data_IF_096410220551
#
_entry.id   IF_096410220551
#
_cell.length_a   1.000
_cell.length_b   1.000
_cell.length_c   1.000
_cell.angle_alpha   90.00
_cell.angle_beta   90.00
_cell.angle_gamma   90.00
#
_symmetry.space_group_name_H-M   'P 1'
#
loop_
_entity.id
_entity.type
_entity.pdbx_description
1 polymer ?
#
# COMPACT_ATOMS: atom_id res chain seq x y z
N UNK A 1 -2.66 -5.67 -4.77
CA UNK A 1 -3.92 -6.43 -3.93
C UNK A 1 -3.18 -7.40 -2.49
N UNK A 2 -3.64 -7.67 -1.21
CA UNK A 2 -2.82 -8.03 -0.14
C UNK A 2 -2.91 -7.00 1.35
N UNK A 3 -3.42 -6.04 1.12
CA UNK A 3 -3.70 -4.69 2.09
C UNK A 3 -4.80 -5.35 3.07
N UNK A 4 -4.60 -5.13 3.98
CA UNK A 4 -5.10 -5.88 5.43
C UNK A 4 -5.91 -4.27 5.68
N UNK A 5 -5.92 -3.35 5.71
CA UNK A 5 -6.02 -1.80 5.78
C UNK A 5 -8.13 -2.64 6.51
N UNK A 6 -8.49 -1.82 6.98
CA UNK A 6 -9.91 -1.30 7.18
C UNK A 6 -10.81 -0.95 5.47
N UNK A 7 -10.11 -0.15 4.95
CA UNK A 7 -10.33 0.13 3.35
C UNK A 7 -10.33 -0.77 2.77
N UNK A 8 -9.21 -1.70 2.29
CA UNK A 8 -9.40 -2.67 1.66
C UNK A 8 -9.73 -3.91 1.56
N UNK A 9 -10.24 -3.77 3.27
CA UNK A 9 -11.00 -4.81 3.26
C UNK A 9 -12.86 -5.08 3.07
N UNK A 10 -13.06 -3.58 2.59
CA UNK A 10 -14.31 -3.31 3.04
C UNK A 10 -14.83 -2.38 1.14
N UNK A 11 -13.66 -2.29 0.19
CA UNK A 11 -14.08 -0.77 -0.40
C UNK A 11 -13.18 -1.70 -1.96
N UNK A 12 -13.97 -1.21 -2.73
CA UNK A 12 -13.24 -1.21 -4.12
C UNK A 12 -12.48 -0.41 -4.98
N UNK A 13 -11.46 -0.49 -5.79
CA UNK A 13 -10.66 1.10 -5.94
C UNK A 13 -11.61 1.67 -7.16
N UNK A 14 -12.94 0.53 -7.43
CA UNK A 14 -13.68 1.49 -8.40
C UNK A 14 -14.47 2.69 -7.38
N UNK A 15 -14.98 2.22 -5.94
CA UNK A 15 -15.93 2.65 -4.88
C UNK A 15 -14.97 4.31 -4.67
N UNK A 16 -13.78 3.85 -4.14
CA UNK A 16 -12.55 4.86 -3.92
C UNK A 16 -12.59 5.98 -4.76
N UNK A 17 -12.25 5.25 -6.20
CA UNK A 17 -12.18 6.32 -7.47
C UNK A 17 -13.76 7.21 -7.65
N UNK A 18 -14.82 6.66 -7.27
CA UNK A 18 -16.18 7.77 -7.19
C UNK A 18 -16.25 8.24 -6.22
N UNK A 19 -16.04 7.46 -5.13
CA UNK A 19 -16.15 8.95 -3.34
C UNK A 19 -14.96 9.85 -3.53
N UNK A 20 -13.83 9.80 -4.32
CA UNK A 20 -12.93 11.11 -4.42
C UNK A 20 -13.28 11.80 -5.57
N UNK A 21 -13.97 11.16 -6.38
CA UNK A 21 -14.35 12.33 -7.84
C UNK A 21 -15.75 12.59 -7.32
N UNK A 22 -16.21 12.72 -6.39
CA UNK A 22 -17.45 13.12 -5.87
C UNK A 22 -17.05 14.09 -4.85
N UNK A 23 -15.68 13.98 -4.28
CA UNK A 23 -15.42 15.25 -3.38
C UNK A 23 -16.07 15.21 -1.97
N UNK A 24 -16.38 13.43 -1.42
CA UNK A 24 -17.08 12.98 -0.41
C UNK A 24 -15.98 13.03 0.53
N UNK A 25 -15.84 13.19 1.86
CA UNK A 25 -15.47 13.20 3.24
C UNK A 25 -14.52 11.47 3.32
N UNK A 26 -15.49 10.74 3.20
CA UNK A 26 -14.91 9.30 3.25
C UNK A 26 -13.94 8.83 2.54
N UNK A 27 -13.59 9.69 1.05
CA UNK A 27 -12.38 9.16 -0.15
C UNK A 27 -11.07 9.45 1.08
N UNK A 28 -11.23 11.05 1.64
CA UNK A 28 -10.09 11.28 2.42
C UNK A 28 -9.71 10.40 3.58
N UNK A 29 -11.24 9.71 4.47
CA UNK A 29 -10.41 9.04 5.53
C UNK A 29 -10.24 7.52 4.88
N UNK A 30 -10.75 7.20 3.73
CA UNK A 30 -9.96 5.78 3.53
C UNK A 30 -8.73 5.54 3.14
N UNK A 31 -8.70 6.54 2.43
CA UNK A 31 -7.11 6.41 1.71
C UNK A 31 -6.20 6.89 2.97
N UNK A 32 -6.49 7.77 4.27
CA UNK A 32 -5.53 8.36 5.30
C UNK A 32 -5.62 6.76 6.22
N UNK A 33 -6.54 6.04 6.07
CA UNK A 33 -6.69 4.52 6.64
C UNK A 33 -5.54 3.64 5.60
N UNK A 34 -5.40 3.46 4.49
CA UNK A 34 -4.79 2.90 3.87
C UNK A 34 -3.23 2.86 3.41
N UNK A 35 -3.57 4.65 3.91
CA UNK A 35 -1.54 4.94 3.69
C UNK A 35 -0.98 5.13 4.99
N UNK A 36 -1.78 4.91 6.05
CA UNK A 36 -1.39 5.03 7.30
C UNK A 36 -1.01 3.33 7.53
N UNK A 37 -1.74 2.68 7.48
CA UNK A 37 -1.38 1.36 7.43
C UNK A 37 -0.03 0.64 6.17
N UNK A 38 -0.28 1.49 5.09
CA UNK A 38 0.60 1.07 4.52
C UNK A 38 2.20 1.52 4.99
N UNK A 39 2.56 2.58 5.84
CA UNK A 39 3.76 2.84 6.31
C UNK A 39 3.73 2.16 7.42
N UNK A 40 2.92 1.65 8.01
CA UNK A 40 3.37 1.31 9.44
C UNK A 40 3.88 -0.19 9.02
N UNK A 41 3.47 -1.29 7.74
CA UNK A 41 3.48 -2.16 7.45
C UNK A 41 4.93 -1.97 6.57
N UNK A 42 5.21 -1.67 5.81
CA UNK A 42 6.55 -0.84 5.45
C UNK A 42 7.59 -0.44 6.40
N UNK A 43 7.38 0.39 7.40
CA UNK A 43 8.57 0.42 8.05
C UNK A 43 8.39 -0.58 9.37
N UNK A 44 7.73 -1.46 9.60
CA UNK A 44 7.89 -2.26 10.49
C UNK A 44 8.68 -3.77 9.61
N UNK A 45 9.07 -3.59 8.13
CA UNK A 45 9.61 -4.75 7.20
C UNK A 45 10.95 -4.33 7.50
N UNK A 46 10.99 -2.52 7.04
CA UNK A 46 12.11 -2.23 7.41
C UNK A 46 12.85 -2.39 8.44
N UNK A 47 11.62 -2.72 9.80
CA UNK A 47 12.83 -2.82 10.98
C UNK A 47 13.27 -4.24 11.13
N UNK A 48 12.60 -5.37 10.47
CA UNK A 48 12.82 -6.57 11.00
C UNK A 48 14.09 -6.79 9.34
N UNK A 49 14.24 -6.53 8.45
CA UNK A 49 15.18 -6.77 7.81
C UNK A 49 17.08 -6.28 8.24
N UNK A 50 16.29 -5.23 9.34
CA UNK A 50 17.86 -4.14 9.72
C UNK A 50 18.43 -5.68 10.69
N UNK A 51 17.23 -5.43 11.51
CA UNK A 51 17.22 -6.69 12.52
C UNK A 51 17.91 -7.94 12.40
N UNK A 52 17.67 -8.86 11.18
CA UNK A 52 18.31 -9.96 10.11
C UNK A 52 19.55 -9.66 9.57
N UNK A 53 19.96 -8.36 9.56
CA UNK A 53 20.86 -7.95 8.85
C UNK A 53 20.80 -8.13 6.88
N UNK A 54 19.80 -8.18 6.92
CA UNK A 54 18.82 -8.50 5.02
C UNK A 54 18.23 -7.37 4.59
N UNK A 55 18.95 -6.11 5.14
CA UNK A 55 18.05 -4.84 4.60
C UNK A 55 18.43 -4.44 3.48
N UNK A 56 19.52 -4.83 2.84
CA UNK A 56 19.83 -4.75 1.14
C UNK A 56 19.02 -5.70 0.26
N UNK A 57 19.10 -6.57 0.53
CA UNK A 57 18.01 -8.18 -0.04
C UNK A 57 16.37 -6.96 0.25
N UNK A 58 15.74 -6.64 1.36
CA UNK A 58 14.60 -6.30 1.12
C UNK A 58 15.00 -4.65 0.73
N UNK A 59 15.15 -4.25 0.38
CA UNK A 59 15.67 -3.02 -0.73
C UNK A 59 15.47 -3.34 -2.07
N UNK A 60 16.44 -4.58 -2.15
CA UNK A 60 16.32 -4.59 -3.87
C UNK A 60 15.07 -5.14 -4.06
N UNK A 61 14.62 -5.69 -3.07
CA UNK A 61 13.54 -6.39 -3.76
C UNK A 61 11.72 -5.74 -3.87
N UNK A 62 11.85 -4.68 -2.51
CA UNK A 62 11.01 -3.57 -2.79
C UNK A 62 11.19 -3.10 -3.91
N UNK A 63 11.97 -2.41 -4.71
CA UNK A 63 12.65 -2.27 -6.22
C UNK A 63 11.94 -2.56 -6.91
N UNK A 64 12.36 -3.63 -7.14
CA UNK A 64 11.89 -4.53 -8.37
C UNK A 64 10.53 -4.52 -8.26
N UNK A 65 10.06 -5.05 -7.26
CA UNK A 65 8.37 -5.34 -6.99
C UNK A 65 8.01 -4.30 -7.89
N UNK A 66 8.39 -3.02 -7.42
CA UNK A 66 7.37 -1.42 -7.87
C UNK A 66 7.82 -1.29 -9.04
N UNK A 67 8.79 -1.57 -10.20
CA UNK A 67 9.37 -1.91 -11.39
C UNK A 67 8.69 -2.92 -12.30
N UNK A 68 8.36 -3.87 -11.68
CA UNK A 68 7.04 -4.81 -12.33
C UNK A 68 5.78 -4.24 -12.44
N UNK A 69 5.30 -3.26 -11.41
CA UNK A 69 4.19 -2.56 -11.92
C UNK A 69 3.02 -3.54 -11.50
N UNK A 70 1.36 -2.94 -12.04
CA UNK A 70 0.47 -3.91 -11.42
C UNK A 70 -0.60 -4.00 -12.63
N UNK A 71 0.09 -3.49 -13.66
CA UNK A 71 -0.54 -3.72 -14.92
C UNK A 71 0.58 -4.81 -16.25
N UNK A 72 -0.70 -5.33 -17.22
CA UNK A 72 0.22 -6.28 -17.89
C UNK A 72 0.82 -5.07 -18.94
N UNK A 73 1.99 -5.36 -19.37
CA UNK A 73 2.36 -4.85 -21.04
C UNK A 73 1.12 -4.85 -21.47
N UNK A 74 1.63 -3.65 -22.62
CA UNK A 74 0.97 -3.73 -23.36
C UNK A 74 1.49 -4.33 -25.10
#
# INVERSE_FOLDING_TARGET
EGCQCPACRGYSRAYLHHVVKSDEIIGSMLLTWHNLHYYQVLMQGLRDAIAAQSLDAFVSDFHALRAEGDLEPL
#
